data_IF_247475657968
#
_entry.id   IF_247475657968
#
_cell.length_a   1.000
_cell.length_b   1.000
_cell.length_c   1.000
_cell.angle_alpha   90.00
_cell.angle_beta   90.00
_cell.angle_gamma   90.00
#
_symmetry.space_group_name_H-M   'P 1'
#
loop_
_entity.id
_entity.type
_entity.pdbx_description
1 polymer ?
#
# COMPACT_ATOMS: atom_id res chain seq x y z
N UNK A 1 22.71 5.08 3.29
CA UNK A 1 23.05 5.66 2.23
C UNK A 1 23.89 6.72 2.75
N UNK A 2 25.20 6.75 1.50
CA UNK A 2 26.14 7.37 2.23
C UNK A 2 27.06 8.02 0.75
N UNK A 3 27.37 9.07 0.58
CA UNK A 3 27.91 9.99 -0.37
C UNK A 3 29.31 11.13 -0.13
N UNK A 4 30.20 10.77 -1.06
CA UNK A 4 31.26 12.49 -1.27
C UNK A 4 30.62 13.44 -2.23
N UNK A 5 30.84 14.41 -1.12
CA UNK A 5 30.94 15.53 -1.97
C UNK A 5 32.13 16.43 -1.89
N UNK A 6 32.78 17.51 -2.86
CA UNK A 6 33.81 18.22 -2.81
C UNK A 6 33.81 19.33 -2.55
N UNK A 7 34.00 19.79 -1.73
CA UNK A 7 34.11 21.13 -0.92
C UNK A 7 32.17 21.22 -0.08
N UNK A 8 32.25 22.57 0.51
CA UNK A 8 31.06 22.90 1.12
C UNK A 8 29.85 22.85 0.27
N UNK A 9 29.70 23.38 -1.27
CA UNK A 9 29.02 23.64 -1.74
C UNK A 9 28.03 22.38 -2.45
N UNK A 10 29.10 21.53 -2.05
CA UNK A 10 28.39 19.70 -2.73
C UNK A 10 27.19 19.40 -2.21
N UNK A 11 27.35 20.22 -0.35
CA UNK A 11 26.43 19.17 0.58
C UNK A 11 24.99 18.85 0.39
N UNK A 12 24.13 20.30 -0.30
CA UNK A 12 22.90 20.01 -0.48
C UNK A 12 22.43 19.13 -1.41
N UNK A 13 23.27 18.96 -2.87
CA UNK A 13 23.04 17.78 -3.72
C UNK A 13 23.16 16.66 -3.52
N UNK A 14 24.06 16.30 -2.74
CA UNK A 14 24.59 14.85 -2.25
C UNK A 14 23.70 14.67 -0.90
N UNK A 15 23.20 15.53 -0.07
CA UNK A 15 22.41 15.14 0.93
C UNK A 15 20.67 14.85 0.01
N UNK A 16 20.45 15.91 -1.05
CA UNK A 16 19.22 15.57 -1.91
C UNK A 16 18.99 14.31 -2.77
N UNK A 17 20.35 14.11 -2.65
CA UNK A 17 20.59 12.01 -4.14
C UNK A 17 20.67 11.16 -2.58
N UNK A 18 20.41 11.41 -1.57
CA UNK A 18 21.05 10.32 -0.14
C UNK A 18 19.83 10.14 0.01
N UNK A 19 18.65 11.65 0.14
CA UNK A 19 17.50 11.28 0.73
C UNK A 19 16.69 10.56 -0.59
N UNK A 20 16.82 10.72 -2.07
CA UNK A 20 15.90 9.83 -2.55
C UNK A 20 16.23 7.99 -2.67
N UNK A 21 17.80 8.02 -2.06
CA UNK A 21 18.17 6.85 -2.23
C UNK A 21 18.02 5.86 -1.39
N UNK A 22 17.23 6.72 -0.02
CA UNK A 22 16.72 5.96 1.32
C UNK A 22 15.37 5.05 0.79
N UNK A 23 15.02 5.42 -0.38
CA UNK A 23 13.46 4.32 -1.15
C UNK A 23 14.08 3.56 -1.64
N UNK A 24 15.16 3.14 -1.85
CA UNK A 24 15.58 1.97 -2.10
C UNK A 24 15.37 0.77 -1.17
N UNK A 25 15.19 1.13 -0.18
CA UNK A 25 15.12 0.26 1.06
C UNK A 25 13.94 -0.94 1.14
N UNK A 26 12.95 -0.67 -0.35
CA UNK A 26 12.19 -1.58 -0.29
C UNK A 26 12.15 -2.51 -1.21
N UNK A 27 13.52 -2.48 -1.77
CA UNK A 27 14.06 -3.52 -3.03
C UNK A 27 15.21 -4.19 -2.13
N UNK A 28 15.63 -3.01 -1.40
CA UNK A 28 17.24 -4.09 -0.77
C UNK A 28 16.86 -4.61 0.96
N UNK A 29 15.44 -4.14 1.29
CA UNK A 29 15.80 -4.05 2.94
C UNK A 29 16.25 -3.25 3.44
N UNK A 30 15.99 -3.90 4.94
CA UNK A 30 17.14 -2.95 6.05
C UNK A 30 18.23 -3.21 6.11
N UNK A 31 18.98 -2.57 6.90
CA UNK A 31 20.24 -2.48 7.11
C UNK A 31 21.38 -2.82 5.92
N UNK A 32 20.99 -2.99 4.73
CA UNK A 32 21.66 -2.80 3.85
C UNK A 32 22.43 -1.34 3.57
N UNK A 33 23.87 -1.64 3.25
CA UNK A 33 24.25 -0.36 2.84
C UNK A 33 23.80 0.13 1.08
N UNK A 34 23.14 1.11 0.81
CA UNK A 34 22.72 1.38 -0.66
C UNK A 34 24.05 2.64 -1.11
N UNK A 35 24.41 2.60 -2.20
CA UNK A 35 25.30 3.28 -2.67
C UNK A 35 24.90 3.27 -3.86
N UNK A 36 25.58 4.24 -4.45
CA UNK A 36 24.74 4.84 -6.25
C UNK A 36 25.18 3.50 -6.75
N UNK A 37 26.54 3.23 -6.91
CA UNK A 37 26.76 1.78 -7.49
C UNK A 37 25.87 0.53 -7.69
N UNK A 38 25.22 0.76 -6.72
CA UNK A 38 24.14 -0.67 -6.37
C UNK A 38 22.84 -0.01 -6.42
N UNK A 39 22.55 0.77 -6.83
CA UNK A 39 21.53 1.55 -7.57
C UNK A 39 21.98 1.17 -9.04
N UNK A 40 22.71 1.94 -9.60
CA UNK A 40 23.02 2.11 -11.00
C UNK A 40 23.13 0.41 -11.77
N UNK A 41 23.27 -0.32 -11.08
CA UNK A 41 23.47 -1.98 -11.25
C UNK A 41 22.02 -2.79 -11.44
N UNK A 42 20.80 -2.03 -10.65
CA UNK A 42 19.89 -2.12 -10.74
C UNK A 42 18.95 -2.35 -12.01
N UNK A 43 19.56 -3.27 -12.64
CA UNK A 43 18.31 -3.15 -14.05
C UNK A 43 16.68 -2.82 -13.64
N UNK A 44 16.40 -1.78 -14.44
CA UNK A 44 14.95 -1.27 -13.53
C UNK A 44 14.11 -2.11 -14.67
N UNK A 45 13.21 -2.14 -14.82
CA UNK A 45 11.93 -2.63 -15.75
C UNK A 45 10.74 -2.05 -15.17
N UNK A 46 9.87 -1.83 -16.24
CA UNK A 46 8.63 -1.34 -16.12
C UNK A 46 7.64 -2.46 -15.21
N UNK A 47 7.01 -1.95 -13.47
CA UNK A 47 6.36 -2.87 -13.30
C UNK A 47 5.11 -3.41 -13.89
N UNK A 48 4.75 -4.73 -14.14
CA UNK A 48 3.53 -5.16 -14.76
C UNK A 48 2.81 -5.58 -13.57
N UNK A 49 1.37 -4.43 -13.17
CA UNK A 49 0.47 -4.46 -12.18
C UNK A 49 -0.31 -6.11 -12.43
N UNK A 50 -0.05 -7.02 -11.31
CA UNK A 50 -0.40 -8.29 -11.18
C UNK A 50 -2.38 -8.79 -11.12
N UNK A 51 -2.81 -8.49 -12.53
CA UNK A 51 -4.27 -8.35 -12.26
C UNK A 51 -4.92 -9.15 -11.38
N UNK A 52 -4.14 -10.63 -11.40
CA UNK A 52 -4.61 -11.39 -10.67
C UNK A 52 -5.10 -11.48 -9.43
N UNK A 53 -4.70 -10.40 -8.75
CA UNK A 53 -4.63 -9.85 -7.41
C UNK A 53 -5.88 -9.42 -7.12
N UNK A 54 -6.32 -8.66 -7.89
CA UNK A 54 -7.51 -7.69 -7.66
C UNK A 54 -8.76 -8.72 -7.54
N UNK A 55 -9.12 -10.06 -8.19
CA UNK A 55 -9.55 -11.03 -7.54
C UNK A 55 -9.69 -11.68 -6.04
N UNK A 56 -8.77 -12.05 -5.80
CA UNK A 56 -7.99 -12.12 -4.34
C UNK A 56 -8.65 -11.29 -3.37
N UNK A 57 -8.40 -9.77 -4.14
CA UNK A 57 -8.93 -9.33 -3.12
C UNK A 57 -10.30 -8.74 -2.68
N UNK A 58 -10.84 -8.70 -3.94
CA UNK A 58 -11.75 -9.07 -3.49
C UNK A 58 -12.85 -10.43 -3.08
N UNK A 59 -11.99 -11.75 -3.08
CA UNK A 59 -12.40 -12.63 -2.25
C UNK A 59 -12.18 -12.35 -0.58
N UNK A 60 -11.06 -12.12 -0.52
CA UNK A 60 -10.46 -11.22 0.85
C UNK A 60 -11.72 -10.76 1.68
N UNK A 61 -12.31 -9.86 1.03
CA UNK A 61 -13.16 -8.47 1.54
C UNK A 61 -14.70 -9.24 1.65
N UNK A 62 -14.91 -10.14 0.75
CA UNK A 62 -16.48 -10.48 0.63
C UNK A 62 -16.28 -12.26 1.79
N UNK A 63 -15.18 -12.64 1.74
CA UNK A 63 -15.15 -13.68 2.84
C UNK A 63 -14.48 -12.86 4.42
N UNK A 64 -14.18 -11.56 4.68
CA UNK A 64 -13.70 -11.42 5.94
C UNK A 64 -12.65 -12.00 6.57
N UNK A 65 -11.75 -12.44 5.47
CA UNK A 65 -10.70 -13.53 5.69
C UNK A 65 -9.46 -12.41 5.93
N UNK A 66 -8.84 -12.44 6.84
CA UNK A 66 -7.23 -11.68 7.46
C UNK A 66 -6.66 -12.36 6.42
N UNK A 67 -6.72 -13.81 7.30
CA UNK A 67 -5.42 -14.82 6.45
C UNK A 67 -5.16 -14.44 5.02
N UNK A 68 -6.39 -14.52 4.72
CA UNK A 68 -6.00 -14.42 3.15
C UNK A 68 -6.25 -12.93 2.58
N UNK A 69 -6.38 -11.95 2.95
CA UNK A 69 -5.74 -10.84 3.22
C UNK A 69 -4.37 -10.54 3.35
N UNK A 70 -3.70 -11.32 4.44
CA UNK A 70 -2.34 -11.20 4.69
C UNK A 70 -1.22 -11.86 3.85
N UNK A 71 -1.66 -13.04 3.28
CA UNK A 71 -1.38 -13.91 2.29
C UNK A 71 -1.08 -12.72 0.83
N UNK A 72 -2.69 -12.12 0.47
CA UNK A 72 -2.36 -11.90 -1.14
C UNK A 72 -1.39 -10.56 -0.88
N UNK A 73 -1.18 -9.96 0.61
CA UNK A 73 -0.09 -8.32 0.59
C UNK A 73 1.23 -9.01 0.40
N UNK A 74 1.60 -10.59 1.11
CA UNK A 74 2.78 -10.99 1.06
C UNK A 74 3.10 -11.30 -0.44
N UNK A 75 2.08 -11.96 -1.22
CA UNK A 75 2.34 -11.94 -2.75
C UNK A 75 2.72 -11.00 -3.12
N UNK A 76 1.82 -9.83 -2.81
CA UNK A 76 1.98 -8.68 -4.13
C UNK A 76 3.61 -8.11 -3.46
N UNK A 77 3.80 -7.85 -2.01
CA UNK A 77 5.51 -7.85 -1.97
C UNK A 77 6.28 -8.59 -2.36
N UNK A 78 6.03 -9.79 -2.67
CA UNK A 78 6.82 -10.79 -3.44
C UNK A 78 6.84 -10.35 -4.60
N UNK A 79 6.14 -10.45 -5.38
CA UNK A 79 5.93 -10.11 -6.88
C UNK A 79 6.49 -8.31 -7.15
N UNK A 80 6.60 -7.28 -6.22
CA UNK A 80 7.11 -5.98 -6.22
C UNK A 80 8.66 -6.25 -6.48
N UNK A 81 9.09 -7.03 -4.87
CA UNK A 81 10.45 -7.39 -4.72
C UNK A 81 11.51 -8.29 -5.73
N UNK A 82 10.77 -9.10 -6.01
CA UNK A 82 11.10 -10.09 -7.32
C UNK A 82 11.50 -9.28 -8.77
N UNK A 83 10.47 -8.13 -8.86
CA UNK A 83 10.19 -7.80 -9.99
C UNK A 83 11.53 -6.87 -10.46
N UNK A 84 12.46 -6.27 -11.26
CA UNK A 84 13.34 -5.56 -11.21
C UNK A 84 12.93 -4.37 -11.60
N UNK A 85 12.05 -3.11 -10.47
CA UNK A 85 11.39 -2.53 -10.69
C UNK A 85 12.14 -0.88 -9.50
N UNK A 86 11.69 0.06 -9.93
CA UNK A 86 11.93 1.27 -9.11
C UNK A 86 11.59 1.39 -7.74
N UNK A 87 11.90 1.64 -6.79
CA UNK A 87 10.99 2.02 -5.19
C UNK A 87 9.72 3.17 -6.30
N UNK A 88 9.60 4.29 -7.14
CA UNK A 88 8.80 5.04 -7.27
C UNK A 88 7.39 3.60 -8.31
N UNK A 89 7.86 2.98 -8.87
CA UNK A 89 7.36 1.87 -9.45
C UNK A 89 6.05 1.09 -8.47
N UNK A 90 7.69 0.75 -7.37
CA UNK A 90 6.36 0.04 -6.16
C UNK A 90 5.59 0.66 -5.71
N UNK A 91 5.82 1.88 -5.62
CA UNK A 91 4.84 2.82 -4.47
C UNK A 91 3.49 2.89 -5.51
N UNK A 92 3.68 3.04 -6.88
CA UNK A 92 2.55 3.54 -7.58
C UNK A 92 1.64 2.07 -7.74
N UNK A 93 2.32 1.25 -7.85
CA UNK A 93 1.59 -0.24 -7.60
C UNK A 93 0.77 -0.81 -6.49
N UNK A 94 1.65 -0.42 -5.15
CA UNK A 94 1.22 -0.33 -3.89
C UNK A 94 -0.55 1.03 -4.02
N UNK A 95 -0.12 2.04 -4.72
CA UNK A 95 -1.52 3.13 -4.60
C UNK A 95 -2.42 2.50 -5.56
N UNK A 96 -2.04 2.13 -6.64
CA UNK A 96 -2.95 0.69 -7.23
C UNK A 96 -4.23 -0.46 -6.54
N UNK A 97 -3.05 -0.71 -5.84
CA UNK A 97 -3.32 -2.16 -5.19
C UNK A 97 -4.35 -1.54 -3.85
N UNK A 98 -4.40 0.00 -3.66
CA UNK A 98 -4.87 0.44 -2.51
C UNK A 98 -6.17 0.87 -3.08
N UNK A 99 -5.96 1.05 -4.03
CA UNK A 99 -6.97 1.82 -4.77
C UNK A 99 -8.75 0.74 -5.39
N UNK A 100 -7.97 -0.49 -5.78
CA UNK A 100 -8.69 -1.40 -5.99
C UNK A 100 -9.48 -2.46 -4.96
N UNK A 101 -8.66 -1.86 -3.85
CA UNK A 101 -9.14 -2.45 -2.38
C UNK A 101 -10.38 -1.65 -2.07
N UNK A 102 -10.29 -0.27 -1.95
CA UNK A 102 -11.19 0.44 -1.78
C UNK A 102 -12.46 0.97 -2.47
N UNK A 103 -12.11 0.16 -3.43
CA UNK A 103 -13.16 0.05 -4.98
C UNK A 103 -14.12 -1.29 -4.95
N UNK A 104 -13.38 -2.51 -4.06
CA UNK A 104 -14.25 -3.08 -4.27
C UNK A 104 -14.76 -2.97 -2.67
N UNK A 105 -14.54 -2.67 -1.82
CA UNK A 105 -15.00 -2.35 -0.32
C UNK A 105 -16.28 -1.60 -0.96
N UNK A 106 -16.03 -0.13 -1.56
CA UNK A 106 -17.20 0.22 -1.92
C UNK A 106 -18.29 -0.37 -2.13
N UNK A 107 -17.97 -1.29 -3.14
CA UNK A 107 -19.35 -2.47 -3.93
C UNK A 107 -20.09 -2.96 -2.72
N UNK A 108 -19.11 -3.26 -1.74
CA UNK A 108 -19.47 -4.83 -0.64
C UNK A 108 -20.76 -3.77 0.15
N UNK A 109 -20.65 -2.51 0.72
CA UNK A 109 -20.81 -1.73 1.52
C UNK A 109 -20.57 0.09 1.31
N UNK A 110 -21.70 0.63 2.47
CA UNK A 110 -21.87 2.29 1.98
C UNK A 110 -19.94 2.39 3.36
N UNK A 111 -18.86 2.90 2.87
CA UNK A 111 -17.80 3.17 3.60
C UNK A 111 -18.40 4.80 4.16
N UNK A 112 -17.61 5.14 5.77
CA UNK A 112 -17.80 6.12 6.13
C UNK A 112 -16.73 7.31 5.45
N UNK A 113 -17.73 8.36 5.60
CA UNK A 113 -16.55 9.43 4.83
C UNK A 113 -15.55 9.71 5.50
N UNK A 114 -15.72 9.73 6.81
CA UNK A 114 -14.38 9.50 7.92
C UNK A 114 -13.27 9.07 6.86
N UNK A 115 -13.31 7.93 6.34
CA UNK A 115 -12.01 7.36 5.75
C UNK A 115 -11.65 8.43 4.47
N UNK A 116 -10.32 8.62 4.90
CA UNK A 116 -9.31 9.93 3.97
C UNK A 116 -8.33 9.28 3.21
N UNK A 117 -9.19 8.76 1.79
CA UNK A 117 -8.28 7.92 1.18
C UNK A 117 -6.62 8.37 0.64
N UNK A 118 -6.88 9.80 0.87
CA UNK A 118 -5.67 11.13 0.75
C UNK A 118 -4.73 10.39 1.26
N UNK A 119 -5.24 10.53 3.06
CA UNK A 119 -4.16 10.13 3.98
C UNK A 119 -3.37 9.00 3.65
N UNK A 120 -3.77 7.80 3.38
CA UNK A 120 -3.13 6.53 2.76
C UNK A 120 -2.31 6.67 1.76
N UNK A 121 -2.87 7.36 1.03
CA UNK A 121 -1.99 7.34 -0.61
C UNK A 121 -1.13 8.09 0.09
N UNK A 122 -0.98 9.13 0.90
CA UNK A 122 0.48 9.85 1.28
C UNK A 122 1.05 9.01 1.95
N UNK A 123 0.57 8.55 2.87
CA UNK A 123 1.58 7.19 3.77
C UNK A 123 2.28 6.24 3.10
N UNK A 124 1.65 5.89 2.02
CA UNK A 124 2.32 4.63 0.69
C UNK A 124 3.31 5.81 0.42
N UNK A 125 3.24 7.04 -0.81
CA UNK A 125 3.74 7.28 -1.17
C UNK A 125 5.61 8.20 -0.41
N UNK A 126 5.23 8.56 0.73
CA UNK A 126 6.01 8.50 2.22
C UNK A 126 6.98 7.43 2.68
N UNK A 127 6.35 5.87 2.16
CA UNK A 127 7.06 4.97 3.01
C UNK A 127 7.91 4.58 2.17
N UNK A 128 9.01 4.05 3.13
CA UNK A 128 10.51 3.80 2.83
C UNK A 128 10.53 2.25 2.85
N UNK A 129 9.46 1.71 4.06
CA UNK A 129 10.08 0.49 4.42
C UNK A 129 8.18 -0.49 3.83
N UNK A 130 8.88 -1.69 3.79
CA UNK A 130 7.40 -2.42 3.48
C UNK A 130 6.98 -2.87 4.74
N UNK A 131 7.28 -2.75 6.12
CA UNK A 131 6.50 -3.11 7.35
C UNK A 131 5.66 -1.05 7.58
N UNK A 132 5.55 -0.07 6.57
CA UNK A 132 5.50 1.20 6.76
C UNK A 132 3.98 1.03 5.71
N UNK A 133 4.35 0.54 4.80
CA UNK A 133 3.26 -0.03 3.88
C UNK A 133 2.47 -1.24 4.25
N UNK A 134 2.78 -2.43 4.83
CA UNK A 134 1.77 -2.89 5.43
C UNK A 134 1.00 -2.40 6.80
N UNK A 135 1.40 -1.52 7.42
CA UNK A 135 1.19 -0.99 8.23
C UNK A 135 -0.30 -0.06 8.17
N UNK A 136 0.21 0.58 6.40
CA UNK A 136 -1.08 1.36 6.03
C UNK A 136 -2.76 0.30 5.09
N UNK A 137 -1.99 -0.41 4.82
CA UNK A 137 -2.61 -1.68 4.25
C UNK A 137 -3.62 -2.15 5.37
N UNK A 138 -3.21 -2.84 6.27
CA UNK A 138 -4.03 -3.41 7.35
C UNK A 138 -4.73 -2.70 7.83
N UNK A 139 -4.20 -1.03 8.70
CA UNK A 139 -5.59 -0.27 8.89
C UNK A 139 -6.31 0.04 8.03
N UNK A 140 -6.38 0.67 6.70
CA UNK A 140 -7.38 0.41 5.58
C UNK A 140 -8.29 -0.81 5.56
N UNK A 141 -7.69 -2.04 5.48
CA UNK A 141 -8.30 -3.39 5.61
C UNK A 141 -9.46 -3.32 7.02
N UNK A 142 -9.00 -3.03 8.09
CA UNK A 142 -9.58 -2.94 9.67
C UNK A 142 -11.01 -2.07 9.43
N UNK A 143 -10.12 -0.61 8.80
CA UNK A 143 -11.43 0.07 8.88
C UNK A 143 -12.70 0.06 7.68
N UNK A 144 -12.33 -0.51 6.56
CA UNK A 144 -13.12 -0.27 5.71
C UNK A 144 -14.15 -1.79 6.37
N UNK A 145 -13.31 -3.17 7.03
CA UNK A 145 -13.98 -3.75 7.29
C UNK A 145 -15.69 -2.99 8.18
N UNK A 146 -14.64 -2.52 9.58
CA UNK A 146 -15.32 -1.87 10.50
C UNK A 146 -16.87 -0.96 10.03
N UNK A 147 -16.78 0.08 8.95
CA UNK A 147 -17.51 0.44 7.82
C UNK A 147 -18.76 -0.23 7.05
N UNK A 148 -18.42 -1.50 6.80
CA UNK A 148 -19.30 -2.85 6.18
C UNK A 148 -19.91 -3.33 7.39
N UNK A 149 -19.72 -3.47 8.34
CA UNK A 149 -20.62 -3.85 9.72
C UNK A 149 -21.40 -2.50 10.20
N UNK A 150 -21.04 -2.06 10.20
CA UNK A 150 -21.67 -0.68 10.77
C UNK A 150 -23.06 -0.36 9.86
N UNK A 151 -22.96 -0.83 8.70
CA UNK A 151 -23.53 -0.19 7.34
C UNK A 151 -24.60 -1.86 7.74
N UNK A 152 -24.01 -2.50 7.59
CA UNK A 152 -24.99 -4.21 8.11
C UNK A 152 -26.01 -3.68 9.07
N UNK A 153 -25.66 -3.54 10.04
CA UNK A 153 -26.18 -3.39 11.18
C UNK A 153 -27.46 -1.86 11.38
N UNK A 154 -27.21 -0.75 10.46
CA UNK A 154 -28.04 -0.30 10.60
C UNK A 154 -29.15 -0.64 9.85
N UNK A 155 -28.40 -1.20 8.13
CA UNK A 155 -29.92 -1.63 7.57
C UNK A 155 -30.76 -2.70 8.27
N UNK A 156 -29.76 -3.58 9.26
CA UNK A 156 -31.19 -4.37 9.97
C UNK A 156 -31.98 -3.98 10.84
N UNK A 157 -31.75 -3.14 11.38
CA UNK A 157 -31.84 -1.88 12.46
C UNK A 157 -33.12 -1.30 11.93
N UNK A 158 -33.29 -0.92 10.30
CA UNK A 158 -33.93 0.10 10.02
C UNK A 158 -35.03 -1.49 9.42
N UNK A 159 -34.91 -2.74 8.62
CA UNK A 159 -35.36 -3.03 8.92
C UNK A 159 -36.77 -3.81 9.65
N UNK A 160 -35.91 -3.93 11.04
CA UNK A 160 -36.60 -4.06 12.58
C UNK A 160 -37.62 -3.11 12.70
N UNK A 161 -37.23 -1.84 11.89
CA UNK A 161 -38.22 -0.82 12.67
C UNK A 161 -39.48 -0.73 11.76
N UNK A 162 -39.04 -1.38 11.01
CA UNK A 162 -40.49 -0.72 9.35
C UNK A 162 -41.26 -2.05 9.81
N UNK A 163 -41.13 -3.66 9.83
CA UNK A 163 -41.89 -4.52 10.36
C UNK A 163 -42.55 -3.99 11.74
N UNK A 164 -42.28 -3.25 12.39
CA UNK A 164 -42.74 -2.85 13.78
C UNK A 164 -44.34 -1.93 13.31
N UNK A 165 -43.74 -1.25 12.46
CA UNK A 165 -45.17 -0.25 11.87
C UNK A 165 -46.16 -0.95 11.01
N UNK A 166 -46.10 -2.08 10.79
CA UNK A 166 -46.92 -2.89 9.84
C UNK A 166 -47.88 -3.83 10.87
#
# INVERSE_FOLDING_TARGET
>A
TWGTCEGIWGIRDVMLEMSKNVEWNLIFGRGVLISQSKIEEAKVLPIRYPIDLEKKIREAFVEVNREQFQHNLDLFRDYCINTPCSPGEIKEACVRYFLTAMSVAKELGPLNKAYQAKDAIFAIIEAITWEEIERVAWACFEQMLSDMQKGKDEVSLLVRKTQQYI
#
